data_IF_830832771452
#
_entry.id   IF_830832771452
#
_cell.length_a   1.000
_cell.length_b   1.000
_cell.length_c   1.000
_cell.angle_alpha   90.00
_cell.angle_beta   90.00
_cell.angle_gamma   90.00
#
_symmetry.space_group_name_H-M   'P 1'
#
loop_
_entity.id
_entity.type
_entity.pdbx_description
1 polymer ?
#
# COMPACT_ATOMS: atom_id res chain seq x y z
N UNK A 1 -14.33 -20.54 -20.79
CA UNK A 1 -12.94 -20.55 -20.96
C UNK A 1 -12.14 -19.22 -21.74
N UNK A 2 -12.80 -18.17 -22.72
CA UNK A 2 -12.60 -17.20 -23.69
C UNK A 2 -14.02 -15.93 -22.73
N UNK A 3 -14.62 -16.16 -22.29
CA UNK A 3 -14.99 -15.19 -21.54
C UNK A 3 -14.75 -14.79 -20.03
N UNK A 4 -13.50 -15.73 -19.79
CA UNK A 4 -13.24 -15.29 -18.24
C UNK A 4 -11.81 -14.39 -18.43
N UNK A 5 -11.37 -14.06 -19.54
CA UNK A 5 -10.03 -13.67 -19.95
C UNK A 5 -10.39 -12.11 -20.23
N UNK A 6 -11.77 -12.01 -20.51
CA UNK A 6 -11.95 -10.47 -20.68
C UNK A 6 -12.48 -9.92 -19.47
N UNK A 7 -12.38 -10.55 -17.65
CA UNK A 7 -12.86 -9.79 -16.73
C UNK A 7 -11.44 -9.46 -15.91
N UNK A 8 -11.04 -8.36 -16.00
CA UNK A 8 -10.41 -7.95 -15.11
C UNK A 8 -8.78 -7.85 -16.15
N UNK A 9 -9.15 -7.19 -17.39
CA UNK A 9 -7.96 -7.27 -18.10
C UNK A 9 -7.05 -6.00 -18.22
N UNK A 10 -8.03 -5.45 -17.78
CA UNK A 10 -7.04 -4.22 -17.14
C UNK A 10 -6.49 -4.50 -16.00
N UNK A 11 -7.32 -4.16 -15.02
CA UNK A 11 -6.64 -4.90 -13.57
C UNK A 11 -4.83 -5.83 -14.01
N UNK A 12 -5.47 -6.90 -14.86
CA UNK A 12 -4.06 -8.03 -14.98
C UNK A 12 -2.68 -7.14 -15.88
N UNK A 13 -3.21 -6.60 -16.34
CA UNK A 13 -2.21 -5.63 -17.65
C UNK A 13 -1.76 -4.66 -16.47
N UNK A 14 -2.40 -3.82 -15.35
CA UNK A 14 -1.82 -3.05 -14.89
C UNK A 14 -0.77 -3.44 -13.68
N UNK A 15 -1.37 -4.74 -12.96
CA UNK A 15 -0.49 -5.31 -12.11
C UNK A 15 1.06 -5.73 -13.08
N UNK A 16 1.21 -6.13 -14.43
CA UNK A 16 2.19 -6.47 -14.49
C UNK A 16 3.19 -5.60 -15.29
N UNK A 17 2.52 -4.17 -15.49
CA UNK A 17 2.99 -2.96 -15.70
C UNK A 17 3.51 -2.82 -13.99
N UNK A 18 3.15 -2.63 -13.17
CA UNK A 18 3.89 -2.26 -11.80
C UNK A 18 5.82 -2.35 -12.08
N UNK A 19 6.21 -3.22 -12.35
CA UNK A 19 7.65 -3.34 -12.37
C UNK A 19 8.40 -2.14 -13.03
N UNK A 20 7.48 -1.93 -14.42
CA UNK A 20 7.51 -0.71 -15.38
C UNK A 20 7.84 0.66 -14.94
N UNK A 21 6.24 0.97 -13.70
CA UNK A 21 6.16 1.94 -13.22
C UNK A 21 7.21 2.05 -12.07
N UNK A 22 7.07 1.77 -12.06
CA UNK A 22 8.38 1.48 -10.24
C UNK A 22 9.43 2.42 -10.88
N UNK A 23 10.32 1.66 -12.04
CA UNK A 23 11.05 2.09 -12.83
C UNK A 23 10.92 3.43 -13.23
N UNK A 24 9.88 3.74 -13.60
CA UNK A 24 9.45 5.48 -14.12
C UNK A 24 9.27 6.69 -12.53
N UNK A 25 9.08 5.97 -11.37
CA UNK A 25 8.35 6.31 -10.51
C UNK A 25 9.61 7.06 -9.69
N UNK A 26 10.73 6.34 -9.50
CA UNK A 26 11.48 6.25 -8.22
C UNK A 26 12.69 6.84 -8.97
N UNK A 27 13.49 6.87 -9.84
CA UNK A 27 14.42 7.31 -10.74
C UNK A 27 14.50 8.89 -10.50
N UNK A 28 13.70 9.61 -10.17
CA UNK A 28 13.37 11.34 -9.75
C UNK A 28 13.98 11.69 -9.08
N UNK A 29 15.55 11.14 -8.33
CA UNK A 29 16.30 11.52 -7.25
C UNK A 29 16.45 12.83 -7.39
N UNK A 30 16.56 13.77 -8.11
CA UNK A 30 17.07 15.42 -8.23
C UNK A 30 15.93 15.78 -7.73
N UNK A 31 15.19 15.11 -8.24
CA UNK A 31 13.25 16.01 -7.86
C UNK A 31 13.02 15.75 -6.41
N UNK A 32 13.05 14.37 -5.88
CA UNK A 32 13.12 14.45 -4.21
C UNK A 32 13.74 14.51 -3.61
N UNK A 33 15.59 14.79 -3.76
CA UNK A 33 16.59 15.75 -3.52
C UNK A 33 16.25 17.43 -3.19
N UNK A 34 15.32 17.76 -4.46
CA UNK A 34 15.20 19.54 -4.66
C UNK A 34 13.92 19.55 -2.72
N UNK A 35 12.88 18.58 -3.01
CA UNK A 35 11.85 18.67 -2.27
C UNK A 35 11.85 18.50 -0.75
N UNK A 36 12.82 17.07 -0.96
CA UNK A 36 13.20 16.92 0.55
C UNK A 36 14.51 18.31 1.44
N UNK A 37 15.01 18.99 0.00
CA UNK A 37 16.07 19.93 0.82
C UNK A 37 15.13 21.03 1.14
N UNK A 38 13.49 21.69 1.00
CA UNK A 38 12.74 22.63 1.11
C UNK A 38 12.48 22.11 2.34
N UNK A 39 11.45 20.88 2.64
CA UNK A 39 11.31 20.24 3.83
C UNK A 39 12.65 21.11 5.15
N UNK A 40 13.48 20.52 4.65
CA UNK A 40 14.48 20.72 5.78
C UNK A 40 14.82 21.86 6.04
N UNK A 41 14.94 23.24 5.06
CA UNK A 41 15.06 24.46 5.07
C UNK A 41 13.84 24.92 5.65
N UNK A 42 12.69 24.59 5.55
CA UNK A 42 11.79 24.96 6.11
C UNK A 42 11.77 24.80 7.65
N UNK A 43 12.56 23.54 8.70
CA UNK A 43 12.43 23.33 9.42
C UNK A 43 11.07 22.73 10.14
N UNK A 44 10.82 21.95 8.84
CA UNK A 44 9.35 21.47 9.33
C UNK A 44 9.28 20.33 10.45
N UNK A 45 8.00 20.89 11.58
CA UNK A 45 8.01 19.83 12.40
C UNK A 45 7.64 18.85 12.46
N UNK A 46 5.75 18.41 11.40
CA UNK A 46 5.72 17.45 11.33
C UNK A 46 5.25 17.60 9.92
N UNK A 47 4.84 15.99 9.27
CA UNK A 47 4.44 16.06 7.92
C UNK A 47 3.00 14.96 8.03
N UNK A 48 2.27 15.56 7.29
CA UNK A 48 0.90 15.03 6.92
C UNK A 48 0.47 14.59 5.65
N UNK A 49 0.56 13.17 5.75
CA UNK A 49 0.66 12.31 4.32
C UNK A 49 -1.19 12.03 4.48
N UNK A 50 -1.91 12.87 3.35
CA UNK A 50 -3.12 12.80 3.06
C UNK A 50 -3.81 12.04 1.86
N UNK A 51 -4.93 11.39 2.04
CA UNK A 51 -5.61 10.64 0.36
C UNK A 51 -6.94 9.92 0.72
N UNK A 52 -7.36 9.83 -0.06
CA UNK A 52 -8.75 9.01 -0.28
C UNK A 52 -8.14 7.28 -0.31
N UNK A 53 -8.61 6.20 -0.19
CA UNK A 53 -8.78 5.09 -0.33
C UNK A 53 -7.00 4.66 -0.11
N UNK A 54 -7.25 3.46 -1.27
CA UNK A 54 -5.67 3.30 -1.95
C UNK A 54 -4.38 4.77 -1.36
N UNK A 55 -4.70 5.78 -1.85
CA UNK A 55 -3.43 6.65 -1.15
C UNK A 55 -3.62 7.06 0.00
N UNK A 56 -4.53 6.93 0.78
CA UNK A 56 -4.36 6.99 2.35
C UNK A 56 -3.47 5.60 2.13
N UNK A 57 -4.08 4.65 1.98
CA UNK A 57 -3.23 3.40 2.96
C UNK A 57 -1.82 3.34 2.30
N UNK A 58 -1.62 4.02 1.13
CA UNK A 58 -0.26 4.09 0.83
C UNK A 58 0.62 5.00 1.46
N UNK A 59 0.35 6.13 2.33
CA UNK A 59 0.79 7.37 3.11
C UNK A 59 0.82 6.57 4.76
N UNK A 60 -0.52 5.72 4.56
CA UNK A 60 -0.27 4.70 6.14
C UNK A 60 1.21 4.24 6.28
N UNK A 61 1.40 3.08 5.15
CA UNK A 61 2.07 2.26 5.14
C UNK A 61 3.87 3.06 5.25
N UNK A 62 4.22 4.23 4.25
CA UNK A 62 5.24 4.90 4.53
C UNK A 62 5.68 5.81 5.64
N UNK A 63 4.43 6.45 6.46
CA UNK A 63 4.61 6.77 7.77
C UNK A 63 5.84 5.89 8.87
N UNK A 64 5.57 4.82 8.63
CA UNK A 64 6.63 4.12 9.59
C UNK A 64 8.55 4.05 8.68
N UNK A 65 8.13 4.28 7.89
CA UNK A 65 9.65 4.86 6.99
C UNK A 65 10.39 6.21 7.14
N UNK A 66 9.29 7.10 7.16
CA UNK A 66 9.14 8.37 7.90
C UNK A 66 9.91 8.96 8.98
N UNK A 67 9.04 8.14 9.95
CA UNK A 67 9.57 7.93 11.57
C UNK A 67 10.65 7.42 11.78
N UNK A 68 10.68 6.32 11.53
CA UNK A 68 12.05 5.85 11.52
C UNK A 68 13.41 6.19 11.05
N UNK A 69 13.29 6.55 9.79
CA UNK A 69 14.68 7.17 9.36
C UNK A 69 14.57 8.63 9.03
N UNK A 70 13.59 9.58 8.72
CA UNK A 70 13.41 10.80 8.84
C UNK A 70 13.22 11.17 10.19
N UNK A 71 12.93 10.69 11.53
CA UNK A 71 12.54 11.11 12.48
C UNK A 71 11.96 12.30 12.31
N UNK A 72 10.63 12.68 11.43
CA UNK A 72 9.89 13.58 11.31
C UNK A 72 8.95 13.05 12.46
N UNK A 73 8.09 13.63 13.19
CA UNK A 73 6.84 12.94 13.13
C UNK A 73 6.15 13.01 12.37
N UNK A 74 5.37 12.48 11.25
CA UNK A 74 5.12 11.49 10.51
C UNK A 74 3.56 11.08 10.74
N UNK A 75 2.05 11.55 10.33
CA UNK A 75 1.13 10.99 10.45
C UNK A 75 0.49 10.66 9.00
N UNK A 76 -0.76 9.91 8.84
CA UNK A 76 -1.63 9.48 7.37
C UNK A 76 -3.19 9.90 8.23
N UNK A 77 -3.85 10.69 7.38
CA UNK A 77 -5.18 10.80 7.66
C UNK A 77 -5.81 10.78 6.07
N UNK A 78 -7.30 10.26 6.02
CA UNK A 78 -7.90 10.37 5.25
C UNK A 78 -8.13 11.85 4.76
N UNK A 79 -8.20 12.63 3.61
CA UNK A 79 -8.33 13.91 2.83
C UNK A 79 -9.49 14.46 3.77
N UNK A 80 -10.64 13.77 3.74
CA UNK A 80 -11.87 14.34 4.07
C UNK A 80 -11.67 14.74 5.66
N UNK A 81 -11.04 13.72 6.45
CA UNK A 81 -10.85 13.49 7.85
C UNK A 81 -10.19 14.77 8.23
N UNK A 82 -9.20 15.31 7.44
CA UNK A 82 -8.21 16.60 7.93
C UNK A 82 -8.14 17.65 8.48
N UNK A 83 -9.50 18.29 7.96
CA UNK A 83 -10.29 19.05 8.39
C UNK A 83 -10.47 19.46 9.59
N UNK A 84 -11.14 18.76 10.11
CA UNK A 84 -12.01 18.37 11.35
C UNK A 84 -10.95 18.03 11.80
N UNK A 85 -9.72 16.74 11.54
CA UNK A 85 -8.91 16.25 12.89
C UNK A 85 -7.24 17.29 13.13
N UNK A 86 -6.97 17.41 11.90
CA UNK A 86 -5.60 18.21 11.92
C UNK A 86 -5.74 19.55 11.41
N UNK A 87 -6.33 20.15 10.60
CA UNK A 87 -6.59 21.59 10.65
C UNK A 87 -7.12 22.58 11.96
N UNK A 88 -7.11 22.43 12.72
CA UNK A 88 -7.16 22.68 13.93
C UNK A 88 -5.83 23.39 15.12
N UNK A 89 -4.51 21.97 14.43
CA UNK A 89 -3.64 22.05 14.88
C UNK A 89 -2.30 22.42 14.23
N UNK A 90 -3.24 22.72 13.16
CA UNK A 90 -2.07 22.80 11.61
C UNK A 90 -1.32 24.37 11.93
N UNK A 91 0.12 24.20 11.28
CA UNK A 91 1.09 25.88 11.66
C UNK A 91 1.77 25.85 10.40
N UNK A 92 2.00 26.79 10.11
CA UNK A 92 2.96 27.51 8.88
C UNK A 92 4.22 26.12 8.74
N UNK A 93 4.36 25.81 9.98
CA UNK A 93 5.89 24.88 9.72
C UNK A 93 5.91 22.98 9.80
N UNK A 94 4.51 23.25 9.10
CA UNK A 94 3.83 21.61 9.29
C UNK A 94 4.04 21.92 7.53
N UNK A 95 4.11 20.52 6.72
CA UNK A 95 3.87 19.88 5.44
C UNK A 95 2.88 19.08 5.19
N UNK A 96 2.22 19.74 4.15
CA UNK A 96 1.15 18.35 3.87
C UNK A 96 1.32 17.69 2.28
N UNK A 97 1.50 16.68 2.47
CA UNK A 97 1.61 16.10 1.21
C UNK A 97 0.45 15.41 0.60
N UNK A 98 0.34 15.77 -0.26
CA UNK A 98 -1.38 15.23 -0.76
C UNK A 98 -1.11 13.72 -1.92
N UNK A 99 -2.03 12.85 -1.71
CA UNK A 99 -1.11 11.70 -2.72
C UNK A 99 -2.56 11.70 -3.32
N UNK A 100 -2.75 11.26 -4.68
CA UNK A 100 -3.82 10.88 -5.56
C UNK A 100 -3.30 10.80 -6.81
N UNK A 101 -3.78 9.52 -7.18
CA UNK A 101 -3.83 9.32 -8.45
C UNK A 101 -4.19 9.99 -9.43
N UNK A 102 -5.12 10.94 -9.78
CA UNK A 102 -5.78 11.54 -10.65
C UNK A 102 -5.18 13.11 -10.42
N UNK A 103 -5.21 13.61 -9.15
CA UNK A 103 -4.83 15.04 -8.88
C UNK A 103 -6.29 15.49 -8.56
N UNK A 104 -7.18 15.01 -8.98
CA UNK A 104 -8.51 15.66 -9.38
C UNK A 104 -9.80 15.33 -7.88
N UNK A 105 -9.37 14.65 -6.72
CA UNK A 105 -9.98 14.19 -6.05
C UNK A 105 -9.94 15.15 -5.00
N UNK A 106 -12.02 15.42 -4.80
CA UNK A 106 -12.20 16.86 -4.26
C UNK A 106 -11.91 17.18 -2.95
N UNK A 107 -11.81 16.09 -2.31
CA UNK A 107 -11.20 16.10 -0.87
C UNK A 107 -10.07 16.55 -0.49
N UNK A 108 -9.43 16.17 -0.88
CA UNK A 108 -7.83 16.33 -1.51
C UNK A 108 -7.28 17.74 -1.53
N UNK A 109 -7.94 18.25 -2.77
CA UNK A 109 -8.12 19.90 -3.07
C UNK A 109 -8.30 20.60 -2.37
N UNK A 110 -9.49 20.33 -1.47
CA UNK A 110 -9.99 21.12 -0.29
C UNK A 110 -9.25 21.14 0.90
N UNK A 111 -8.17 19.74 1.09
CA UNK A 111 -7.61 20.00 2.36
C UNK A 111 -6.30 20.69 1.57
N UNK A 112 -5.55 20.47 0.80
CA UNK A 112 -4.66 21.32 0.41
C UNK A 112 -5.18 23.07 0.27
N UNK A 113 -6.16 23.34 0.06
CA UNK A 113 -6.61 24.86 -0.20
C UNK A 113 -6.61 24.97 1.46
N UNK A 114 -6.94 24.40 2.16
CA UNK A 114 -6.85 24.65 4.12
C UNK A 114 -5.45 24.82 4.39
N UNK A 115 -4.80 23.90 3.70
CA UNK A 115 -2.94 23.74 4.28
C UNK A 115 -2.52 25.37 4.19
N UNK A 116 -2.74 25.65 2.46
CA UNK A 116 -2.20 26.77 2.04
C UNK A 116 -2.32 28.32 2.86
N UNK A 117 -3.78 28.44 3.16
CA UNK A 117 -4.12 29.25 4.04
C UNK A 117 -3.64 29.57 5.42
N UNK A 118 -3.22 28.17 5.91
CA UNK A 118 -2.08 28.03 7.06
C UNK A 118 -0.97 28.65 7.11
N UNK A 119 -0.59 28.58 5.62
CA UNK A 119 1.06 28.80 5.47
C UNK A 119 1.94 27.22 5.06
N UNK A 120 1.37 26.16 4.87
CA UNK A 120 2.06 25.17 5.06
C UNK A 120 2.58 25.07 4.13
N UNK A 121 3.69 24.41 3.84
CA UNK A 121 4.14 23.45 2.71
C UNK A 121 3.34 22.39 2.21
N UNK A 122 3.28 22.77 0.64
CA UNK A 122 2.62 21.95 0.49
C UNK A 122 3.15 20.78 -0.68
N UNK A 123 2.95 19.57 -0.59
CA UNK A 123 3.38 18.47 -1.85
C UNK A 123 2.47 17.95 -2.25
N UNK A 124 2.07 17.60 -4.17
CA UNK A 124 1.66 16.71 -4.25
C UNK A 124 2.06 15.59 -5.13
N UNK A 125 1.61 14.17 -4.82
CA UNK A 125 2.04 13.30 -5.32
C UNK A 125 0.97 12.94 -6.30
N UNK A 126 0.90 12.64 -7.59
CA UNK A 126 0.27 12.33 -8.79
C UNK A 126 0.62 11.90 -9.97
N UNK A 127 -0.37 11.52 -10.56
CA UNK A 127 0.37 10.61 -11.92
C UNK A 127 -0.09 11.40 -13.22
N UNK A 128 -0.45 12.65 -13.07
CA UNK A 128 -0.71 13.97 -14.05
C UNK A 128 -0.21 15.19 -13.86
N UNK A 129 0.53 15.36 -14.65
CA UNK A 129 2.06 16.74 -14.38
C UNK A 129 0.43 17.95 -14.31
N UNK A 130 -0.33 17.72 -15.31
CA UNK A 130 -1.20 19.05 -15.26
C UNK A 130 -2.66 18.87 -14.47
N UNK A 131 -2.51 17.91 -13.40
CA UNK A 131 -3.88 17.84 -12.46
C UNK A 131 -4.02 19.31 -11.61
N UNK A 132 -5.24 19.19 -11.22
CA UNK A 132 -5.74 20.65 -10.02
C UNK A 132 -4.12 20.56 -9.13
N UNK A 133 -4.13 19.28 -8.21
CA UNK A 133 -3.18 19.06 -7.37
C UNK A 133 -1.92 19.52 -7.54
N UNK A 134 -1.44 19.15 -8.94
CA UNK A 134 0.21 19.38 -9.20
C UNK A 134 0.05 21.73 -9.51
N UNK A 135 -0.83 21.66 -9.92
CA UNK A 135 -0.45 23.32 -9.87
C UNK A 135 -0.97 23.96 -8.67
N UNK A 136 -1.55 23.86 -7.60
CA UNK A 136 -1.84 24.16 -6.70
C UNK A 136 -1.22 24.16 -5.80
N UNK A 137 0.22 23.00 -5.71
CA UNK A 137 0.85 22.58 -4.32
C UNK A 137 2.55 23.52 -4.94
N UNK A 138 3.24 23.56 -3.73
CA UNK A 138 4.68 24.27 -3.91
C UNK A 138 5.44 23.00 -4.53
N UNK A 139 5.22 22.22 -4.36
CA UNK A 139 5.87 21.15 -5.13
C UNK A 139 5.35 20.11 -5.59
N UNK A 140 5.54 19.32 -7.09
CA UNK A 140 4.83 17.99 -7.64
C UNK A 140 5.67 16.77 -7.65
N UNK A 141 5.71 16.16 -7.56
CA UNK A 141 6.35 14.50 -7.40
C UNK A 141 5.30 13.37 -8.52
N UNK A 142 5.93 13.47 -9.56
CA UNK A 142 4.83 12.75 -10.67
C UNK A 142 4.77 11.26 -10.46
N UNK A 143 4.51 10.01 -10.42
CA UNK A 143 4.48 9.12 -10.38
C UNK A 143 4.37 8.45 -11.80
N UNK A 144 4.52 9.36 -12.77
CA UNK A 144 4.83 8.62 -14.01
C UNK A 144 4.48 7.24 -14.69
N UNK A 145 3.54 6.82 -14.06
CA UNK A 145 3.04 5.15 -14.64
C UNK A 145 1.86 5.06 -15.83
N UNK A 146 2.32 6.04 -16.71
CA UNK A 146 0.95 5.65 -17.99
C UNK A 146 -0.40 6.10 -16.87
N UNK A 147 -1.05 5.80 -18.28
CA UNK A 147 -2.76 5.54 -17.54
C UNK A 147 -3.29 4.18 -16.71
N UNK A 148 -3.81 4.38 -15.98
CA UNK A 148 -3.99 3.36 -15.39
C UNK A 148 -6.00 3.29 -15.44
N UNK A 149 -6.53 2.22 -15.97
CA UNK A 149 -7.82 2.50 -16.60
C UNK A 149 -8.69 1.27 -15.40
N UNK A 150 -8.37 0.34 -15.17
CA UNK A 150 -8.96 -0.18 -14.27
C UNK A 150 -9.47 0.57 -12.56
N UNK A 151 -10.55 0.50 -12.19
CA UNK A 151 -11.24 0.97 -11.35
C UNK A 151 -10.07 1.07 -9.96
N UNK A 152 -10.02 -0.17 -10.04
CA UNK A 152 -9.04 -0.64 -8.70
C UNK A 152 -7.67 -0.26 -9.13
N UNK A 153 -7.17 0.49 -7.43
CA UNK A 153 -5.68 1.03 -7.87
C UNK A 153 -4.52 -0.09 -7.59
N UNK A 154 -3.71 -0.45 -8.53
CA UNK A 154 -2.82 -1.25 -8.40
C UNK A 154 -1.30 -0.74 -8.99
N UNK A 155 -1.12 -0.24 -9.98
CA UNK A 155 0.36 0.28 -10.43
C UNK A 155 0.63 1.29 -9.59
N UNK A 156 -0.48 2.08 -9.59
CA UNK A 156 -0.56 3.49 -9.07
C UNK A 156 -0.03 3.55 -7.33
N UNK A 157 -0.61 2.40 -6.71
CA UNK A 157 -0.50 2.18 -5.06
C UNK A 157 0.84 2.10 -5.11
N UNK A 158 1.43 1.14 -5.55
CA UNK A 158 2.99 0.62 -5.50
C UNK A 158 3.53 1.98 -6.01
N UNK A 159 3.88 2.71 -7.08
CA UNK A 159 4.37 3.79 -7.27
C UNK A 159 4.17 4.37 -6.19
N UNK A 160 3.05 5.16 -5.54
CA UNK A 160 2.86 5.77 -4.68
C UNK A 160 3.79 5.41 -3.45
N UNK A 161 3.99 4.10 -2.75
CA UNK A 161 5.11 3.53 -1.95
C UNK A 161 6.22 3.86 -2.59
N UNK A 162 6.85 3.64 -3.78
CA UNK A 162 7.26 4.07 -3.88
C UNK A 162 8.64 5.87 -4.04
N UNK A 163 7.98 6.48 -4.50
CA UNK A 163 7.68 7.59 -4.53
C UNK A 163 8.06 8.27 -2.65
N UNK A 164 7.05 7.94 -2.34
CA UNK A 164 7.41 7.87 -0.98
C UNK A 164 8.40 7.49 -0.10
N UNK A 165 9.09 6.64 -0.28
CA UNK A 165 10.33 6.20 0.28
C UNK A 165 11.49 6.36 -0.18
N UNK A 166 11.69 7.00 -1.62
CA UNK A 166 12.58 7.59 -1.85
C UNK A 166 12.72 9.27 -0.93
N UNK A 167 11.21 9.71 -1.14
CA UNK A 167 11.27 10.75 -0.19
C UNK A 167 11.86 10.81 1.35
N UNK A 168 11.17 9.51 1.80
CA UNK A 168 12.08 9.37 3.29
C UNK A 168 13.04 9.25 3.63
N UNK A 169 14.21 8.85 2.59
CA UNK A 169 15.74 8.16 2.39
C UNK A 169 16.11 9.46 2.18
N UNK A 170 15.78 10.76 0.88
CA UNK A 170 16.49 11.93 1.17
C UNK A 170 16.24 12.72 2.21
N UNK A 171 15.03 12.61 2.56
CA UNK A 171 14.93 13.60 4.18
C UNK A 171 16.08 12.95 5.03
N UNK A 172 15.85 11.73 5.76
CA UNK A 172 16.79 11.26 6.44
C UNK A 172 18.14 11.61 6.27
N UNK A 173 18.33 11.24 4.56
CA UNK A 173 20.13 11.84 4.48
C UNK A 173 20.75 13.18 4.74
N UNK A 174 19.34 14.52 4.23
CA UNK A 174 19.90 15.51 4.42
C UNK A 174 20.03 15.72 5.53
N UNK A 175 19.42 15.43 6.82
CA UNK A 175 19.00 15.47 8.08
C UNK A 175 20.25 14.73 8.72
N UNK A 176 20.59 14.15 7.91
CA UNK A 176 21.94 13.43 8.36
C UNK A 176 21.81 12.54 9.66
N UNK A 177 20.14 11.36 9.51
CA UNK A 177 19.65 11.05 10.74
C UNK A 177 19.46 9.26 10.08
N UNK A 178 20.33 9.39 9.31
CA UNK A 178 20.65 7.31 8.65
C UNK A 178 21.79 8.21 8.48
N UNK A 179 22.75 6.67 8.46
CA UNK A 179 23.92 6.67 8.17
C UNK A 179 24.00 6.44 6.27
N UNK A 180 25.14 6.84 6.19
CA UNK A 180 25.55 6.74 4.42
C UNK A 180 25.93 5.23 3.95
N UNK A 181 26.05 4.27 4.57
CA UNK A 181 25.81 2.73 4.46
C UNK A 181 24.02 2.36 4.34
N UNK A 182 23.85 2.85 5.18
CA UNK A 182 22.48 1.76 5.30
C UNK A 182 21.27 2.93 4.56
N UNK A 183 21.21 4.20 4.25
CA UNK A 183 20.91 5.16 2.79
C UNK A 183 21.23 4.50 1.66
N UNK A 184 22.63 3.90 1.56
CA UNK A 184 22.86 3.50 -0.11
C UNK A 184 22.18 2.07 -0.04
N UNK A 185 22.47 1.19 1.29
CA UNK A 185 22.13 -0.07 0.82
C UNK A 185 20.58 -0.07 0.70
N UNK A 186 19.36 1.08 1.17
CA UNK A 186 18.04 1.00 1.33
C UNK A 186 17.84 1.63 -0.26
N UNK A 187 18.58 2.58 -0.49
CA UNK A 187 18.07 3.07 -2.24
C UNK A 187 18.16 1.85 -3.43
N UNK A 188 19.53 0.97 -3.32
CA UNK A 188 19.66 -0.12 -3.92
C UNK A 188 18.59 -0.85 -4.12
N UNK A 189 18.23 -0.85 -2.73
CA UNK A 189 17.24 -2.20 -2.87
C UNK A 189 15.94 -2.08 -3.27
N UNK A 190 15.74 -0.32 -3.02
CA UNK A 190 14.16 -0.01 -3.45
C UNK A 190 14.22 0.32 -5.30
N UNK A 191 15.46 0.58 -5.99
CA UNK A 191 16.05 0.13 -7.35
C UNK A 191 15.28 -0.95 -7.39
N UNK A 192 15.73 -2.07 -6.66
CA UNK A 192 16.29 -3.72 -7.35
C UNK A 192 14.44 -3.95 -6.97
N UNK A 193 13.91 -3.99 -6.26
CA UNK A 193 12.28 -3.63 -6.62
C UNK A 193 11.78 -4.32 -7.28
N UNK A 194 11.64 -3.47 -8.64
CA UNK A 194 11.00 -3.47 -9.84
C UNK A 194 11.72 -5.28 -10.49
N UNK A 195 12.70 -5.65 -10.82
CA UNK A 195 13.78 -6.54 -11.20
C UNK A 195 12.96 -7.69 -10.20
N UNK A 196 12.80 -7.76 -8.94
CA UNK A 196 12.41 -8.74 -8.36
C UNK A 196 10.62 -9.26 -8.62
N UNK A 197 10.54 -7.83 -8.24
CA UNK A 197 8.73 -8.53 -9.04
C UNK A 197 8.56 -8.72 -10.58
N UNK A 198 9.58 -8.33 -11.26
CA UNK A 198 9.33 -8.62 -12.80
C UNK A 198 9.32 -10.06 -12.94
N UNK A 199 11.02 -10.48 -12.17
CA UNK A 199 10.77 -12.50 -12.03
C UNK A 199 10.24 -12.85 -12.02
N UNK A 200 9.23 -12.95 -10.73
CA UNK A 200 8.54 -13.60 -9.78
C UNK A 200 6.97 -13.67 -10.20
N UNK A 201 6.79 -12.32 -10.82
CA UNK A 201 5.01 -12.06 -11.08
C UNK A 201 4.65 -13.16 -11.72
N UNK A 202 5.08 -14.17 -13.22
CA UNK A 202 4.66 -15.19 -13.31
C UNK A 202 4.20 -16.55 -12.56
N UNK A 203 5.46 -16.53 -11.95
CA UNK A 203 5.16 -17.85 -10.77
C UNK A 203 4.52 -17.67 -9.59
N UNK A 204 4.02 -16.50 -9.19
CA UNK A 204 3.28 -16.17 -8.01
C UNK A 204 1.67 -16.28 -8.80
N UNK A 205 1.59 -15.41 -9.95
CA UNK A 205 -0.17 -15.71 -10.55
C UNK A 205 -0.14 -16.82 -10.86
N UNK A 206 0.21 -17.62 -11.51
CA UNK A 206 0.20 -19.15 -11.47
C UNK A 206 -0.17 -19.54 -10.17
N UNK A 207 0.89 -19.64 -9.15
CA UNK A 207 0.08 -20.22 -8.07
C UNK A 207 -1.20 -19.62 -7.12
N UNK A 208 -1.23 -18.19 -7.35
CA UNK A 208 -2.30 -17.54 -6.78
C UNK A 208 -3.61 -18.00 -7.75
N UNK A 209 -3.99 -18.80 -9.46
CA UNK A 209 -5.08 -19.13 -9.70
C UNK A 209 -5.67 -20.20 -8.91
N UNK A 210 -4.12 -21.45 -8.75
CA UNK A 210 -4.56 -22.66 -7.75
C UNK A 210 -5.63 -22.29 -6.51
N UNK A 211 -4.81 -21.15 -5.88
CA UNK A 211 -5.57 -21.21 -4.20
C UNK A 211 -6.83 -20.11 -4.28
N UNK A 212 -7.19 -19.25 -4.88
CA UNK A 212 -8.65 -18.87 -5.47
C UNK A 212 -9.48 -19.32 -5.19
N UNK A 213 -9.64 -20.58 -6.25
CA UNK A 213 -10.43 -21.23 -6.17
C UNK A 213 -11.22 -21.67 -4.52
N UNK A 214 -10.38 -21.77 -3.85
CA UNK A 214 -11.01 -22.09 -2.34
C UNK A 214 -11.57 -20.79 -1.41
N UNK A 215 -11.25 -19.60 -2.48
CA UNK A 215 -12.04 -18.20 -2.07
C UNK A 215 -13.72 -17.87 -2.71
N UNK A 216 -13.46 -18.88 -3.85
CA UNK A 216 -15.11 -18.70 -4.25
C UNK A 216 -16.23 -18.32 -4.09
N UNK A 217 -16.61 -19.13 -2.56
CA UNK A 217 -17.54 -18.81 -1.96
C UNK A 217 -17.97 -18.33 -1.02
N UNK A 218 -16.54 -17.53 -0.60
CA UNK A 218 -15.69 -16.44 0.39
C UNK A 218 -16.75 -15.49 0.28
N UNK A 219 -17.49 -15.16 1.31
CA UNK A 219 -18.14 -13.83 1.33
C UNK A 219 -17.68 -12.53 2.22
N UNK A 220 -17.07 -13.40 3.21
CA UNK A 220 -15.68 -12.49 4.37
C UNK A 220 -14.98 -13.01 4.75
N UNK A 221 -13.98 -12.60 4.23
CA UNK A 221 -12.37 -12.34 4.76
C UNK A 221 -11.98 -11.71 5.90
N UNK A 222 -10.84 -12.03 6.95
CA UNK A 222 -10.02 -11.12 7.83
C UNK A 222 -8.51 -10.99 7.32
N UNK A 223 -8.58 -9.99 7.35
CA UNK A 223 -6.98 -9.68 6.84
C UNK A 223 -5.91 -9.07 7.93
N UNK A 224 -5.44 -9.87 8.43
CA UNK A 224 -4.12 -9.78 9.90
C UNK A 224 -2.93 -9.31 8.79
N UNK A 225 -2.00 -8.46 9.42
CA UNK A 225 -0.92 -7.44 9.69
C UNK A 225 -0.73 -6.22 10.37
N UNK A 226 0.46 -6.32 10.63
CA UNK A 226 1.17 -5.48 11.98
C UNK A 226 2.53 -4.47 11.20
N UNK A 227 2.42 -3.24 12.42
CA UNK A 227 3.33 -2.13 11.04
C UNK A 227 2.79 -1.93 10.10
N UNK A 228 4.10 -2.04 9.38
CA UNK A 228 3.82 -1.30 7.48
C UNK A 228 2.65 -1.85 7.32
N UNK A 229 2.62 -3.62 7.54
CA UNK A 229 1.67 -4.61 7.16
C UNK A 229 0.15 -4.34 7.32
N UNK A 230 0.16 -3.91 8.25
CA UNK A 230 -1.12 -3.57 8.60
C UNK A 230 -1.89 -2.32 7.90
N UNK A 231 -1.05 -1.67 7.05
CA UNK A 231 -1.38 -0.55 5.76
C UNK A 231 -1.83 -1.60 4.51
N UNK A 232 -0.84 -2.51 4.51
CA UNK A 232 -1.04 -3.61 3.21
C UNK A 232 -2.47 -4.46 3.76
N UNK A 233 -2.61 -4.94 4.89
CA UNK A 233 -3.27 -5.38 5.08
C UNK A 233 -5.14 -5.04 4.93
N UNK A 234 -5.07 -3.75 5.17
CA UNK A 234 -6.30 -2.33 4.98
C UNK A 234 -6.45 -1.94 3.34
N UNK A 235 -5.13 -2.23 2.68
CA UNK A 235 -5.52 -1.85 1.05
C UNK A 235 -5.87 -3.42 0.75
N UNK A 236 -5.22 -4.24 1.29
CA UNK A 236 -5.99 -5.81 0.75
C UNK A 236 -7.67 -5.97 0.93
N UNK A 237 -7.41 -5.20 2.10
CA UNK A 237 -9.63 -5.57 2.37
C UNK A 237 -10.12 -4.40 1.82
N UNK A 238 -9.91 -3.26 1.18
CA UNK A 238 -10.42 -2.37 0.16
C UNK A 238 -10.43 -2.91 -1.42
N UNK A 239 -9.14 -4.07 -1.44
CA UNK A 239 -9.09 -4.56 -3.00
C UNK A 239 -10.02 -5.75 -3.16
N UNK A 240 -9.98 -6.74 -2.15
CA UNK A 240 -11.28 -7.98 -1.90
C UNK A 240 -12.84 -7.08 -2.13
N UNK A 241 -12.91 -6.00 -1.10
CA UNK A 241 -14.36 -5.36 -1.31
C UNK A 241 -14.51 -4.64 -2.71
N UNK A 242 -13.74 -4.00 -3.32
CA UNK A 242 -13.80 -3.32 -4.99
C UNK A 242 -13.77 -4.60 -5.50
N UNK A 243 -13.25 -5.58 -6.15
CA UNK A 243 -12.63 -5.95 -7.22
C UNK A 243 -13.92 -7.51 -7.28
N UNK A 244 -13.31 -8.38 -5.50
CA UNK A 244 -14.08 -9.33 -5.83
C UNK A 244 -15.39 -9.60 -5.02
N UNK A 245 -15.77 -8.44 -3.92
CA UNK A 245 -17.38 -8.03 -3.54
C UNK A 245 -16.99 -9.38 -2.25
N UNK A 246 -16.23 -9.50 -1.97
CA UNK A 246 -15.62 -10.48 -0.31
C UNK A 246 -15.71 -9.12 0.42
N UNK A 247 -16.11 -9.22 1.65
CA UNK A 247 -16.54 -8.05 2.88
C UNK A 247 -15.18 -8.46 3.55
N UNK A 248 -13.87 -8.30 3.14
CA UNK A 248 -12.88 -7.80 3.17
C UNK A 248 -12.32 -6.97 4.54
N UNK A 249 -11.77 -7.80 5.54
CA UNK A 249 -11.94 -6.57 7.20
C UNK A 249 -10.68 -6.56 7.86
N UNK A 250 -9.49 -5.44 8.16
CA UNK A 250 -8.16 -5.60 8.31
C UNK A 250 -8.57 -5.74 9.78
N UNK A 251 -7.33 -6.15 10.07
CA UNK A 251 -6.93 -6.05 11.80
C UNK A 251 -5.37 -5.76 11.98
N UNK A 252 -4.93 -5.16 13.07
CA UNK A 252 -3.91 -5.45 13.47
C UNK A 252 -3.90 -6.57 13.93
N UNK A 253 -2.86 -7.50 14.22
CA UNK A 253 -2.41 -8.87 14.79
C UNK A 253 -3.24 -8.77 16.38
N UNK A 254 -2.68 -7.75 17.15
CA UNK A 254 -2.59 -7.30 18.29
C UNK A 254 -4.32 -7.14 18.67
N UNK A 255 -5.05 -6.34 17.58
CA UNK A 255 -6.19 -6.32 17.92
C UNK A 255 -7.12 -7.21 17.86
N UNK A 256 -7.01 -8.40 16.74
CA UNK A 256 -7.62 -9.36 16.65
C UNK A 256 -8.60 -10.32 17.56
N UNK A 257 -7.61 -10.12 18.62
CA UNK A 257 -8.25 -11.41 19.77
C UNK A 257 -8.87 -10.38 21.09
N UNK A 258 -9.26 -9.25 20.59
CA UNK A 258 -9.96 -8.54 21.61
C UNK A 258 -11.24 -8.33 21.19
N UNK A 259 -12.24 -9.28 20.08
CA UNK A 259 -13.18 -9.42 20.12
C UNK A 259 -13.32 -10.38 18.47
N UNK A 260 -12.84 -9.79 17.43
CA UNK A 260 -12.85 -10.27 16.33
C UNK A 260 -12.20 -11.81 16.36
N UNK A 261 -11.80 -12.18 16.85
CA UNK A 261 -11.45 -13.39 17.35
C UNK A 261 -12.76 -14.65 17.23
N UNK A 262 -13.68 -14.18 17.86
CA UNK A 262 -14.94 -14.95 17.96
C UNK A 262 -15.69 -15.34 16.59
N UNK A 263 -15.39 -14.99 15.87
CA UNK A 263 -15.99 -14.92 14.35
C UNK A 263 -14.79 -15.70 13.44
N UNK A 264 -13.86 -15.91 14.45
CA UNK A 264 -12.91 -17.48 13.53
C UNK A 264 -13.59 -18.32 13.59
N UNK A 265 -14.24 -19.23 12.49
CA UNK A 265 -15.39 -20.23 12.54
C UNK A 265 -14.82 -21.25 11.10
N UNK A 266 -15.18 -22.55 10.97
CA UNK A 266 -14.58 -22.76 9.68
C UNK A 266 -14.87 -22.59 8.57
N UNK A 267 -16.03 -21.58 8.33
CA UNK A 267 -16.07 -21.22 6.85
C UNK A 267 -15.51 -19.80 6.59
N UNK A 268 -14.42 -19.26 7.66
CA UNK A 268 -14.17 -18.46 8.29
C UNK A 268 -12.75 -17.86 7.30
N UNK A 269 -12.63 -17.09 6.08
CA UNK A 269 -11.13 -16.62 5.62
C UNK A 269 -10.26 -15.74 6.30
N UNK A 270 -8.83 -16.29 6.54
CA UNK A 270 -7.70 -15.39 6.89
C UNK A 270 -6.88 -15.15 5.83
N UNK A 271 -6.56 -13.96 5.59
CA UNK A 271 -5.28 -13.64 4.76
C UNK A 271 -4.49 -13.12 5.88
N UNK A 272 -3.15 -13.12 6.64
CA UNK A 272 -2.00 -12.86 6.67
C UNK A 272 -0.93 -12.74 6.22
N UNK A 273 -0.48 -11.48 6.51
CA UNK A 273 -0.11 -10.87 6.17
C UNK A 273 1.77 -11.33 7.19
N UNK A 274 2.62 -11.85 6.65
CA UNK A 274 2.81 -12.51 7.74
C UNK A 274 5.02 -11.87 7.36
N UNK A 275 5.52 -10.90 8.71
CA UNK A 275 6.57 -10.49 8.12
C UNK A 275 7.64 -11.07 7.93
N UNK A 276 9.01 -10.94 7.26
CA UNK A 276 9.92 -10.99 7.11
C UNK A 276 11.03 -11.55 8.48
N UNK A 277 11.03 -10.38 8.67
CA UNK A 277 11.64 -9.77 10.29
C UNK A 277 10.87 -11.03 11.32
N UNK A 278 12.06 -11.73 11.74
CA UNK A 278 11.91 -12.66 13.01
C UNK A 278 11.99 -11.96 14.70
N UNK A 279 10.89 -11.37 14.63
CA UNK A 279 10.71 -10.05 15.70
C UNK A 279 9.49 -10.38 16.36
N UNK A 280 9.29 -9.54 17.60
CA UNK A 280 8.29 -9.88 18.23
C UNK A 280 6.46 -9.90 16.99
N UNK A 281 6.30 -9.14 16.25
CA UNK A 281 5.34 -8.64 15.18
C UNK A 281 5.39 -10.05 14.31
N UNK A 282 6.20 -10.91 14.01
CA UNK A 282 5.69 -12.24 13.68
C UNK A 282 5.54 -13.43 14.27
N UNK A 283 6.11 -13.48 15.81
CA UNK A 283 6.13 -14.39 16.74
C UNK A 283 4.82 -14.19 17.38
N UNK A 284 3.95 -13.22 17.59
CA UNK A 284 2.77 -12.73 17.90
C UNK A 284 1.38 -13.42 16.56
N UNK A 285 2.03 -13.29 15.48
CA UNK A 285 0.93 -12.88 14.03
C UNK A 285 1.11 -14.73 14.21
N UNK A 286 2.48 -15.67 14.11
CA UNK A 286 2.18 -17.04 14.18
C UNK A 286 1.63 -17.81 15.42
N UNK A 287 1.53 -17.15 16.47
CA UNK A 287 0.93 -17.76 18.08
C UNK A 287 -0.47 -17.28 17.51
N UNK A 288 -0.55 -16.54 17.25
CA UNK A 288 -2.31 -15.87 17.10
C UNK A 288 -2.91 -17.11 15.63
N UNK A 289 -2.26 -17.35 14.52
CA UNK A 289 -2.43 -18.03 13.72
C UNK A 289 -2.74 -19.32 14.22
N UNK A 290 -2.07 -20.26 15.01
CA UNK A 290 -2.23 -21.20 15.93
C UNK A 290 -3.59 -21.24 16.37
N UNK A 291 -3.83 -20.19 17.33
CA UNK A 291 -5.32 -20.06 18.11
C UNK A 291 -6.14 -19.94 17.33
N UNK A 292 -6.07 -19.74 16.04
CA UNK A 292 -7.37 -19.41 14.59
C UNK A 292 -7.08 -20.85 14.10
N UNK A 293 -6.44 -21.73 14.10
CA UNK A 293 -6.37 -22.94 13.35
C UNK A 293 -6.72 -23.65 14.21
N UNK A 294 -6.80 -23.71 15.04
CA UNK A 294 -8.04 -24.71 16.46
C UNK A 294 -8.98 -24.54 16.02
N UNK A 295 -9.32 -23.21 15.77
CA UNK A 295 -11.47 -22.69 15.58
C UNK A 295 -11.35 -23.33 14.10
N UNK A 296 -10.46 -24.21 13.17
CA UNK A 296 -10.65 -24.56 11.65
C UNK A 296 -11.14 -23.69 10.85
N UNK A 297 -11.08 -22.44 11.02
CA UNK A 297 -10.73 -21.18 9.65
C UNK A 297 -9.66 -21.65 8.91
N UNK A 298 -9.88 -21.09 7.66
CA UNK A 298 -9.05 -21.48 6.47
C UNK A 298 -8.08 -19.89 6.76
N UNK A 299 -6.99 -20.65 6.47
CA UNK A 299 -5.77 -19.80 6.41
C UNK A 299 -4.67 -19.67 5.07
N UNK A 300 -4.63 -18.45 4.53
CA UNK A 300 -3.51 -17.99 3.73
C UNK A 300 -2.84 -16.99 3.87
N UNK A 301 -1.06 -17.74 4.06
CA UNK A 301 -0.25 -16.86 4.28
C UNK A 301 0.37 -16.28 3.01
N UNK A 302 0.54 -15.46 3.01
CA UNK A 302 1.38 -14.03 2.50
C UNK A 302 2.68 -13.78 3.46
N UNK A 303 4.01 -14.78 2.53
CA UNK A 303 5.36 -14.41 3.27
C UNK A 303 6.40 -14.25 2.23
N UNK A 304 7.85 -14.07 3.22
CA UNK A 304 8.46 -13.60 1.83
C UNK A 304 9.28 -14.76 2.07
N UNK A 305 10.02 -15.26 0.72
CA UNK A 305 10.58 -16.24 0.86
C UNK A 305 12.14 -16.71 1.64
N UNK A 306 11.43 -17.46 2.25
CA UNK A 306 12.97 -18.31 3.12
C UNK A 306 14.03 -18.83 2.46
N UNK A 307 14.99 -18.92 2.39
CA UNK A 307 16.21 -19.73 1.57
C UNK A 307 16.17 -20.52 2.01
N UNK A 308 14.65 -21.25 1.70
CA UNK A 308 14.72 -22.83 1.90
C UNK A 308 12.73 -22.74 1.84
N UNK A 309 12.30 -24.07 1.01
CA UNK A 309 11.28 -24.14 0.93
C UNK A 309 10.40 -24.13 1.94
N UNK A 310 9.96 -24.35 3.02
CA UNK A 310 9.30 -24.11 4.29
C UNK A 310 8.40 -23.57 4.24
N UNK A 311 6.93 -23.59 4.25
CA UNK A 311 5.67 -22.79 4.89
C UNK A 311 5.75 -22.46 6.02
N UNK A 312 5.84 -21.33 6.81
CA UNK A 312 5.66 -20.94 8.35
C UNK A 312 3.96 -21.79 8.81
N UNK A 313 4.21 -22.52 9.71
CA UNK A 313 3.43 -22.82 10.20
C UNK A 313 2.34 -22.15 11.44
N UNK A 314 1.05 -21.72 11.30
CA UNK A 314 0.30 -23.23 11.45
C UNK A 314 -0.68 -22.49 10.27
N UNK A 315 -0.22 -22.13 8.61
CA UNK A 315 -0.68 -21.58 7.65
C UNK A 315 -1.55 -23.02 6.56
N UNK A 316 -2.60 -22.66 6.03
CA UNK A 316 -2.90 -23.76 5.08
C UNK A 316 -2.53 -24.00 3.81
N UNK A 317 -2.38 -22.29 3.35
CA UNK A 317 -2.08 -22.27 2.05
C UNK A 317 -0.77 -20.97 1.94
N UNK A 318 0.44 -21.05 1.59
CA UNK A 318 1.65 -19.99 1.60
C UNK A 318 1.87 -19.52 0.26
N UNK A 319 1.80 -18.49 0.07
CA UNK A 319 1.74 -17.48 -0.71
C UNK A 319 3.61 -17.01 -0.59
N UNK A 320 4.98 -17.63 -1.27
CA UNK A 320 5.95 -16.76 -0.88
C UNK A 320 5.72 -15.89 -1.76
N UNK A 321 6.58 -14.62 -1.66
CA UNK A 321 6.99 -13.11 -2.02
C UNK A 321 8.41 -13.08 -2.10
N UNK A 322 8.96 -12.12 -3.16
CA UNK A 322 10.72 -12.29 -3.10
C UNK A 322 10.92 -11.53 -1.86
N UNK A 323 12.42 -11.71 -1.71
CA UNK A 323 12.61 -11.34 -0.27
C UNK A 323 13.15 -9.55 -0.50
N UNK A 324 12.70 -8.25 0.15
CA UNK A 324 12.78 -7.25 0.31
C UNK A 324 13.17 -6.61 1.94
N UNK A 325 13.88 -5.23 1.93
CA UNK A 325 14.26 -4.78 3.27
C UNK A 325 13.00 -4.43 4.01
N UNK A 326 12.78 -5.28 4.95
CA UNK A 326 11.11 -5.05 5.88
C UNK A 326 10.17 -3.72 5.68
N UNK A 327 11.11 -2.36 5.97
CA UNK A 327 10.19 -1.25 5.51
C UNK A 327 9.79 -0.96 3.84
N UNK A 328 10.41 -1.84 2.87
CA UNK A 328 9.59 -1.85 1.73
C UNK A 328 8.88 -3.15 1.13
N UNK A 329 8.97 -3.64 2.28
CA UNK A 329 7.87 -5.12 2.00
C UNK A 329 6.20 -5.00 1.45
N UNK A 330 5.97 -3.89 1.74
CA UNK A 330 4.37 -3.23 1.43
C UNK A 330 4.22 -3.41 0.15
N UNK A 331 5.44 -3.30 -0.50
CA UNK A 331 5.20 -2.88 -2.16
C UNK A 331 5.30 -4.19 -2.81
N UNK A 332 5.99 -5.13 -2.46
CA UNK A 332 6.16 -6.61 -2.60
C UNK A 332 4.43 -7.29 -2.02
N UNK A 333 4.37 -7.02 -1.38
CA UNK A 333 3.43 -8.04 -0.19
C UNK A 333 1.95 -7.69 -0.82
N UNK A 334 1.45 -6.21 -1.17
CA UNK A 334 0.49 -6.20 -1.95
C UNK A 334 -0.05 -6.73 -3.62
N UNK A 335 1.08 -7.08 -3.91
CA UNK A 335 1.00 -7.84 -5.84
C UNK A 335 -0.31 -9.15 -5.84
N UNK A 336 0.52 -9.63 -4.28
CA UNK A 336 -0.47 -11.19 -3.80
C UNK A 336 -1.70 -11.10 -3.76
N UNK A 337 -2.21 -10.05 -2.90
CA UNK A 337 -3.40 -9.39 -2.66
C UNK A 337 -4.21 -8.98 -4.20
N UNK A 338 -3.53 -8.02 -4.89
CA UNK A 338 -4.33 -7.62 -6.03
C UNK A 338 -4.15 -8.87 -6.96
N UNK A 339 -3.44 -9.69 -7.50
CA UNK A 339 -3.56 -11.01 -8.01
C UNK A 339 -4.36 -11.68 -7.70
N UNK A 340 -4.86 -12.34 -6.16
CA UNK A 340 -6.01 -12.82 -5.48
C UNK A 340 -6.98 -11.95 -6.20
N UNK A 341 -7.34 -10.93 -5.22
CA UNK A 341 -8.59 -9.92 -5.93
C UNK A 341 -9.16 -10.26 -7.21
N UNK A 342 -7.93 -10.06 -8.16
CA UNK A 342 -8.49 -10.20 -9.85
C UNK A 342 -9.23 -11.92 -9.88
N UNK A 343 -8.33 -12.59 -9.49
CA UNK A 343 -8.30 -14.21 -9.67
C UNK A 343 -9.68 -14.64 -8.98
N UNK A 344 -9.86 -14.20 -7.73
CA UNK A 344 -11.57 -14.29 -7.22
C UNK A 344 -12.19 -13.83 -7.69
N UNK A 345 -12.47 -12.48 -9.07
CA UNK A 345 -13.22 -11.74 -9.30
C UNK A 345 -13.78 -12.89 -10.79
N UNK A 346 -12.69 -13.27 -11.21
CA UNK A 346 -12.56 -14.38 -12.50
C UNK A 346 -13.58 -15.30 -11.68
N UNK A 347 -12.67 -16.33 -10.85
CA UNK A 347 -14.33 -17.32 -10.80
C UNK A 347 -15.51 -16.64 -10.40
N UNK A 348 -15.66 -15.79 -9.71
CA UNK A 348 -16.89 -15.35 -9.30
C UNK A 348 -17.86 -14.41 -10.27
N UNK A 349 -17.18 -14.79 -11.59
CA UNK A 349 -17.54 -13.89 -12.67
C UNK A 349 -17.81 -12.56 -12.77
N UNK A 350 -17.53 -11.46 -11.87
CA UNK A 350 -16.96 -10.24 -12.05
C UNK A 350 -16.02 -9.95 -12.37
N UNK A 351 -16.40 -8.38 -12.93
CA UNK A 351 -15.35 -7.45 -13.64
C UNK A 351 -14.95 -6.24 -12.95
N UNK A 352 -13.77 -6.57 -12.18
CA UNK A 352 -13.01 -5.64 -11.37
C UNK A 352 -12.42 -4.54 -11.94
N UNK A 353 -12.49 -4.68 -13.10
CA UNK A 353 -11.60 -3.49 -13.93
C UNK A 353 -12.77 -2.36 -13.49
N UNK A 354 -14.48 -2.77 -13.45
CA UNK A 354 -15.47 -1.62 -13.55
C UNK A 354 -16.45 -2.14 -12.31
N UNK A 355 -15.60 -1.90 -11.24
CA UNK A 355 -16.85 -2.66 -10.30
C UNK A 355 -18.05 -1.55 -10.29
N UNK A 356 -19.17 -2.17 -9.81
CA UNK A 356 -20.77 -1.60 -9.91
C UNK A 356 -20.49 -0.42 -8.49
N UNK A 357 -20.97 0.49 -8.67
CA UNK A 357 -21.74 1.51 -8.13
C UNK A 357 -19.88 2.53 -7.47
N UNK A 358 -18.92 2.34 -8.07
CA UNK A 358 -17.72 2.89 -7.98
C UNK A 358 -17.11 3.18 -9.61
N UNK A 359 -16.18 4.56 -9.57
CA UNK A 359 -16.05 5.19 -10.81
C UNK A 359 -14.38 5.49 -10.42
N UNK A 360 -13.32 5.55 -11.58
CA UNK A 360 -12.12 6.31 -10.98
C UNK A 360 -11.97 7.63 -10.21
N UNK A 361 -12.59 8.02 -10.66
CA UNK A 361 -12.74 9.44 -10.29
C UNK A 361 -13.92 9.59 -9.03
N UNK A 362 -13.84 9.48 -7.77
CA UNK A 362 -15.43 9.82 -6.94
C UNK A 362 -14.95 11.02 -5.98
N UNK A 363 -16.36 11.38 -5.81
CA UNK A 363 -15.97 13.13 -5.13
C UNK A 363 -17.60 12.66 -4.56
N UNK A 364 -17.89 12.87 -3.40
CA UNK A 364 -19.36 13.35 -2.88
C UNK A 364 -19.89 14.80 -3.02
#
# INVERSE_FOLDING_TARGET
MKKDKELGKFTEKEIYEIPASLRNAIPQKSVLNQVASNIVSRKTQHLYLIGAGSSYHAGLAMTYLFNKFAKIPTFSEYAMEFRYLIKPILTEKDCVIAISQSGETKDTIQSIKLAKEVGCLTISITNYSDSTLSRMCDHHLLLNCGEEKSVLATKTYVAELGVLAGLALEIANKLKRIGSRDYNELWVELLKISDKIHSHLPILHEKIKKYSLYFKFAEFCFILGSGPDYATALEGALKLKEGARIFGQAYSTAEFPHGPITLAEPKTCILAIIPQEKDERRDNLLHLLERIKERKATILGIYEEPGGNEIPKPIDFGIAVPNTHINLQPMIMIIAVQLLTLEISRIKGINCDTPKFLSKISGI
#
